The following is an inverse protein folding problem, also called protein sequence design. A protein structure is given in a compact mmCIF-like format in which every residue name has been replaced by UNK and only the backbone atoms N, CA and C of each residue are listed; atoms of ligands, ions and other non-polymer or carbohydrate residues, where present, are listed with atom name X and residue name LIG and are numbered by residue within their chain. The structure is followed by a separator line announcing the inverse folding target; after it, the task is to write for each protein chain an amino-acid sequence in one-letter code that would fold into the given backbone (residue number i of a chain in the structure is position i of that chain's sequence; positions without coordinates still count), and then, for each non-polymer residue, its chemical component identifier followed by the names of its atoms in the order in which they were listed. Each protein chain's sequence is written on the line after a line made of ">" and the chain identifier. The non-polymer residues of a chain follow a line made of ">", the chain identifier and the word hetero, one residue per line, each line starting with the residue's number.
data_IF_925594768252
#
_entry.id   IF_925594768252
#
_cell.length_a   1.000
_cell.length_b   1.000
_cell.length_c   1.000
_cell.angle_alpha   90.00
_cell.angle_beta   90.00
_cell.angle_gamma   90.00
#
_symmetry.space_group_name_H-M   'P 1'
#
loop_
_entity.id
_entity.type
_entity.pdbx_description
1 polymer ?
#
# COMPACT_ATOMS: atom_id res chain seq x y z
N UNK A 1 1.50 -5.34 25.90
CA UNK A 1 1.94 -6.28 24.58
C UNK A 1 2.57 -6.28 23.63
N UNK A 2 3.58 -6.64 22.86
CA UNK A 2 3.59 -6.20 21.43
C UNK A 2 2.33 -6.65 20.31
N UNK A 3 2.31 -5.39 19.80
CA UNK A 3 1.44 -5.15 18.86
C UNK A 3 2.25 -5.01 17.18
N UNK A 4 1.69 -5.81 16.73
CA UNK A 4 1.80 -5.56 14.74
C UNK A 4 0.84 -4.89 13.97
N UNK A 5 1.09 -3.94 13.18
CA UNK A 5 0.12 -3.54 12.38
C UNK A 5 0.71 -3.89 10.81
N UNK A 6 0.14 -4.65 9.94
CA UNK A 6 0.56 -4.96 9.13
C UNK A 6 -0.70 -4.27 7.47
N UNK A 7 -0.02 -3.08 6.68
CA UNK A 7 -0.77 -2.75 5.52
C UNK A 7 -0.52 -3.41 4.28
N UNK A 8 -1.40 -3.46 4.00
CA UNK A 8 -1.70 -4.36 2.91
C UNK A 8 -2.09 -3.59 1.25
N UNK A 9 -1.40 -3.34 0.76
CA UNK A 9 -0.96 -2.98 -0.57
C UNK A 9 -2.25 -1.46 -0.28
N UNK A 10 -1.79 -0.45 0.07
CA UNK A 10 -1.99 1.48 0.01
C UNK A 10 -0.97 1.46 -0.91
N UNK A 11 -1.25 1.09 -2.46
CA UNK A 11 -0.20 1.35 -3.03
C UNK A 11 -0.48 1.99 -4.31
N UNK A 12 0.31 2.75 -4.41
CA UNK A 12 -0.53 3.58 -5.58
C UNK A 12 -1.25 3.25 -7.36
N UNK A 13 -1.15 1.60 -7.64
CA UNK A 13 -1.90 0.84 -8.50
C UNK A 13 -2.97 0.66 -8.16
N UNK A 14 -2.87 0.75 -6.66
CA UNK A 14 -4.87 0.56 -6.17
C UNK A 14 -5.72 1.58 -6.19
N UNK A 15 -4.84 2.93 -5.69
CA UNK A 15 -5.20 4.15 -4.93
C UNK A 15 -5.21 5.31 -5.97
N UNK A 16 -4.41 5.28 -6.93
CA UNK A 16 -4.33 6.28 -8.08
C UNK A 16 -5.27 6.27 -9.18
N UNK A 17 -5.91 7.57 -9.56
CA UNK A 17 -6.57 7.42 -10.87
C UNK A 17 -5.73 7.30 -11.73
N UNK A 18 -5.90 5.88 -13.40
CA UNK A 18 -5.47 5.60 -14.29
C UNK A 18 -4.83 5.09 -14.24
N UNK A 19 -4.77 3.97 -12.92
CA UNK A 19 -4.00 2.86 -12.91
C UNK A 19 -4.66 1.22 -13.37
N UNK A 20 -4.28 0.52 -13.85
CA UNK A 20 -5.03 -0.66 -13.87
C UNK A 20 -6.22 -1.61 -13.26
N UNK A 21 -5.96 -1.14 -11.73
CA UNK A 21 -6.78 -1.84 -11.00
C UNK A 21 -7.02 -0.44 -9.78
N UNK A 22 -7.16 0.59 -10.23
CA UNK A 22 -7.47 1.35 -9.26
C UNK A 22 -9.31 1.46 -8.52
N UNK A 23 -9.07 1.38 -7.27
CA UNK A 23 -10.29 0.82 -6.80
C UNK A 23 -11.30 1.82 -6.38
N UNK A 24 -11.17 3.16 -7.27
CA UNK A 24 -12.20 4.30 -6.96
C UNK A 24 -12.29 5.15 -6.12
N UNK A 25 -12.28 6.18 -6.30
CA UNK A 25 -12.52 7.51 -5.31
C UNK A 25 -13.00 7.14 -3.81
N UNK A 26 -13.81 6.26 -3.77
CA UNK A 26 -14.52 5.94 -2.44
C UNK A 26 -13.19 4.96 -1.13
N UNK A 27 -12.22 4.09 -2.41
CA UNK A 27 -11.39 3.34 -1.95
C UNK A 27 -10.49 4.45 -0.68
N UNK A 28 -9.90 5.62 -1.39
CA UNK A 28 -9.40 6.94 -1.43
C UNK A 28 -9.56 7.36 0.32
N UNK A 29 -11.12 7.65 0.45
CA UNK A 29 -11.56 7.60 1.79
C UNK A 29 -11.68 6.99 3.16
N UNK A 30 -10.31 5.74 2.66
CA UNK A 30 -9.56 4.75 3.86
C UNK A 30 -8.28 5.58 4.23
N UNK A 31 -7.73 5.90 3.78
CA UNK A 31 -6.90 6.66 3.73
C UNK A 31 -6.20 7.96 5.15
N UNK A 32 -7.26 8.75 5.32
CA UNK A 32 -6.76 9.59 6.48
C UNK A 32 -7.25 8.63 7.69
N UNK A 33 -8.11 7.45 7.97
CA UNK A 33 -8.08 6.71 8.77
C UNK A 33 -6.90 5.50 9.41
N UNK A 34 -6.15 4.96 8.06
CA UNK A 34 -5.23 4.15 8.07
C UNK A 34 -4.16 5.24 9.17
N UNK A 35 -4.11 6.51 7.94
CA UNK A 35 -2.94 7.53 8.85
C UNK A 35 -2.81 7.21 10.32
N UNK A 36 -3.69 7.45 11.20
CA UNK A 36 -4.53 8.07 12.07
C UNK A 36 -4.16 6.80 12.71
N UNK A 37 -4.65 5.40 12.45
CA UNK A 37 -4.26 4.00 13.37
C UNK A 37 -2.85 4.15 13.43
N UNK A 38 -1.68 4.38 12.20
CA UNK A 38 -0.55 4.20 11.93
C UNK A 38 -0.07 5.08 13.06
N UNK A 39 -0.11 6.46 12.54
CA UNK A 39 0.09 7.58 13.88
C UNK A 39 0.39 6.96 15.18
N UNK A 40 -0.99 6.50 15.79
CA UNK A 40 -1.39 5.75 17.37
C UNK A 40 -0.53 4.47 17.09
N UNK A 41 -0.51 3.90 16.68
CA UNK A 41 0.15 2.11 17.19
C UNK A 41 2.10 2.72 16.59
N UNK A 42 2.46 3.56 15.75
CA UNK A 42 3.32 3.85 16.06
C UNK A 42 3.94 4.46 17.84
N UNK A 43 2.93 5.24 18.09
CA UNK A 43 3.44 6.02 18.99
C UNK A 43 3.29 5.57 20.20
N UNK A 44 1.94 3.85 20.41
CA UNK A 44 2.54 2.97 21.32
C UNK A 44 3.80 1.91 21.39
N UNK A 45 3.92 1.91 20.43
CA UNK A 45 5.32 1.25 20.19
C UNK A 45 4.98 -0.28 19.33
N UNK A 46 3.96 -0.02 18.67
CA UNK A 46 3.37 -1.05 17.70
C UNK A 46 4.94 -1.27 16.43
N UNK A 47 5.05 -2.72 16.36
CA UNK A 47 5.70 -2.44 14.57
C UNK A 47 4.53 -2.69 13.24
N UNK A 48 5.43 -1.64 12.60
CA UNK A 48 4.35 -1.88 11.29
C UNK A 48 5.13 -2.33 10.10
N UNK A 49 4.56 -2.86 9.07
CA UNK A 49 4.99 -4.21 8.25
C UNK A 49 4.15 -3.63 7.09
N UNK A 50 4.45 -2.84 5.97
CA UNK A 50 3.88 -2.74 4.62
C UNK A 50 3.88 -4.16 3.71
N UNK A 51 2.94 -4.69 3.42
CA UNK A 51 2.66 -5.99 1.96
C UNK A 51 2.61 -5.19 1.45
N UNK A 52 3.50 -5.34 0.13
CA UNK A 52 2.42 -4.73 -1.45
C UNK A 52 3.19 -5.85 -2.19
N UNK A 53 2.33 -5.63 -3.37
CA UNK A 53 2.06 -6.49 -4.70
C UNK A 53 3.48 -5.64 -4.80
N UNK A 54 4.21 -6.81 -5.93
CA UNK A 54 5.61 -6.25 -6.44
C UNK A 54 6.20 -7.85 -7.18
N UNK A 55 5.13 -7.53 -8.62
CA UNK A 55 5.03 -8.28 -9.43
C UNK A 55 6.25 -8.58 -9.96
N UNK A 56 7.00 -9.69 -10.86
CA UNK A 56 7.81 -9.88 -11.91
C UNK A 56 6.66 -9.57 -13.30
N UNK A 57 7.91 -9.11 -14.47
CA UNK A 57 7.00 -9.05 -15.37
C UNK A 57 6.36 -10.30 -16.32
N UNK A 58 5.38 -10.65 -16.70
CA UNK A 58 4.21 -11.59 -16.84
C UNK A 58 4.20 -12.63 -15.55
N UNK A 59 3.66 -11.90 -14.52
CA UNK A 59 3.12 -12.96 -13.59
C UNK A 59 1.99 -13.80 -13.75
N UNK A 60 1.84 -15.04 -13.59
CA UNK A 60 0.69 -16.13 -14.13
C UNK A 60 -0.79 -15.61 -13.45
N UNK A 61 -0.56 -14.41 -12.38
CA UNK A 61 -1.89 -13.61 -11.89
C UNK A 61 -2.19 -12.55 -12.96
N UNK A 62 -1.39 -12.07 -14.14
CA UNK A 62 -1.79 -11.57 -15.33
C UNK A 62 -2.62 -12.33 -16.00
N UNK A 63 -3.05 -13.66 -15.86
CA UNK A 63 -4.16 -14.56 -16.50
C UNK A 63 -5.43 -14.21 -15.88
N UNK A 64 -5.53 -13.27 -14.57
CA UNK A 64 -7.12 -13.08 -14.11
C UNK A 64 -6.86 -11.98 -13.51
N UNK A 65 -6.47 -10.97 -13.16
CA UNK A 65 -6.19 -9.52 -13.85
C UNK A 65 -5.41 -8.88 -14.71
N UNK A 66 -5.57 -7.45 -15.09
CA UNK A 66 -4.82 -6.92 -15.76
C UNK A 66 -3.12 -6.64 -15.61
N UNK A 67 -2.11 -6.32 -16.11
CA UNK A 67 -1.08 -6.27 -15.23
C UNK A 67 -0.57 -4.81 -14.54
N UNK A 68 -0.17 -5.20 -13.06
CA UNK A 68 -0.49 -4.16 -12.18
C UNK A 68 0.50 -4.08 -11.51
N UNK A 69 1.24 -3.15 -10.14
CA UNK A 69 2.41 -3.27 -9.81
C UNK A 69 3.68 -3.91 -9.75
N UNK A 70 3.64 -3.95 -10.99
CA UNK A 70 5.37 -4.66 -11.69
C UNK A 70 6.62 -3.62 -10.83
N UNK A 71 7.27 -4.55 -10.84
CA UNK A 71 8.62 -3.86 -10.03
C UNK A 71 9.29 -2.77 -10.81
N UNK A 72 9.77 -2.01 -10.06
CA UNK A 72 10.36 -0.72 -10.79
C UNK A 72 9.33 -0.10 -11.22
N UNK A 73 8.14 -0.26 -11.12
CA UNK A 73 6.99 0.71 -11.75
C UNK A 73 6.79 1.43 -11.21
N UNK A 74 5.95 3.18 -10.97
CA UNK A 74 5.44 3.18 -9.90
C UNK A 74 3.95 2.83 -9.50
N UNK A 75 3.58 2.19 -9.86
CA UNK A 75 2.22 1.35 -9.25
C UNK A 75 2.70 0.86 -7.95
N UNK A 76 4.08 0.34 -8.33
CA UNK A 76 4.68 -0.87 -7.27
C UNK A 76 5.14 0.12 -5.54
N UNK A 77 4.56 1.21 -6.03
CA UNK A 77 5.22 1.86 -4.66
C UNK A 77 3.88 2.74 -3.92
N UNK A 78 4.78 2.77 -2.62
CA UNK A 78 3.40 3.13 -1.66
C UNK A 78 2.51 4.00 -2.03
N UNK A 79 1.60 4.77 -1.63
CA UNK A 79 1.06 6.26 -1.77
C UNK A 79 1.37 7.46 -1.01
N UNK A 80 2.05 8.41 -1.93
CA UNK A 80 2.80 9.28 -1.19
C UNK A 80 2.12 10.17 0.44
N UNK A 81 0.58 9.99 0.42
CA UNK A 81 0.42 9.83 1.76
C UNK A 81 0.49 8.85 3.19
N UNK A 82 1.07 7.90 2.75
CA UNK A 82 1.43 7.04 3.51
C UNK A 82 3.01 7.11 3.90
N UNK A 83 3.69 7.77 2.90
CA UNK A 83 5.30 8.12 3.00
C UNK A 83 5.80 8.18 4.58
N UNK A 84 5.26 9.03 5.71
CA UNK A 84 5.79 9.25 6.96
C UNK A 84 6.17 7.59 7.64
N UNK A 85 4.95 7.27 7.61
CA UNK A 85 5.06 5.63 8.32
C UNK A 85 6.09 4.58 7.73
N UNK A 86 5.74 4.94 5.73
CA UNK A 86 6.27 3.82 5.26
C UNK A 86 8.18 3.70 5.28
N UNK A 87 8.95 5.08 5.74
CA UNK A 87 10.40 5.58 5.97
C UNK A 87 10.42 5.09 7.13
N UNK A 88 9.65 4.74 8.29
CA UNK A 88 10.44 4.53 9.15
C UNK A 88 10.80 3.39 9.41
N UNK A 89 10.40 2.15 8.53
CA UNK A 89 10.88 1.25 8.32
C UNK A 89 12.17 0.56 7.68
N UNK A 90 13.10 1.75 6.68
CA UNK A 90 14.48 1.71 6.01
C UNK A 90 15.21 2.40 7.54
#
# INVERSE_FOLDING_TARGET
>A
MANVVLVSDMLRGFLEEGYPLYCGERARRIIPNVQRLLERELAQGSTVFFLCDHHAPGDPEFDMFPPHCIEGTAEAEVIPESATAYNTQM
#
